data_IF_330037729050
#
_entry.id   IF_330037729050
#
_cell.length_a   1.000
_cell.length_b   1.000
_cell.length_c   1.000
_cell.angle_alpha   90.00
_cell.angle_beta   90.00
_cell.angle_gamma   90.00
#
_symmetry.space_group_name_H-M   'P 1'
#
loop_
_entity.id
_entity.type
_entity.pdbx_description
1 polymer ?
#
# COMPACT_ATOMS: atom_id res chain seq x y z
N UNK A 1 -82.73 15.40 -12.23
CA UNK A 1 -81.39 15.96 -11.73
C UNK A 1 -80.27 14.99 -11.42
N UNK A 2 -79.46 15.13 -12.83
CA UNK A 2 -78.39 14.80 -12.68
C UNK A 2 -77.19 14.69 -11.91
N UNK A 3 -76.30 14.12 -11.55
CA UNK A 3 -74.96 13.75 -10.81
C UNK A 3 -73.80 13.58 -11.95
N UNK A 4 -72.84 14.51 -11.58
CA UNK A 4 -71.93 14.37 -12.78
C UNK A 4 -70.91 13.44 -12.14
N UNK A 5 -70.14 13.10 -13.18
CA UNK A 5 -68.74 12.38 -12.80
C UNK A 5 -67.78 12.94 -13.51
N UNK A 6 -66.61 13.66 -12.56
CA UNK A 6 -65.66 14.26 -12.84
C UNK A 6 -64.52 12.67 -13.65
N UNK A 7 -63.86 13.38 -14.31
CA UNK A 7 -62.51 12.73 -14.87
C UNK A 7 -61.18 12.61 -14.39
N UNK A 8 -60.62 11.35 -14.12
CA UNK A 8 -59.37 11.57 -13.98
C UNK A 8 -58.52 12.64 -13.93
N UNK A 9 -57.37 13.37 -13.48
CA UNK A 9 -56.26 14.05 -13.73
C UNK A 9 -55.07 12.95 -14.78
N UNK A 10 -54.57 13.45 -15.45
CA UNK A 10 -53.32 13.13 -16.38
C UNK A 10 -52.82 13.32 -15.43
N UNK A 11 -51.30 12.31 -15.39
CA UNK A 11 -50.17 12.70 -15.32
C UNK A 11 -49.24 13.87 -15.62
N UNK A 12 -48.89 14.92 -15.16
CA UNK A 12 -47.86 15.68 -15.82
C UNK A 12 -46.22 15.92 -16.60
N UNK A 13 -46.24 15.78 -17.86
CA UNK A 13 -44.64 15.16 -18.49
C UNK A 13 -43.44 15.95 -17.52
N UNK A 14 -42.56 14.68 -16.98
CA UNK A 14 -41.56 15.21 -16.01
C UNK A 14 -40.89 15.66 -17.04
N UNK A 15 -40.21 17.15 -16.90
CA UNK A 15 -39.08 17.69 -18.22
C UNK A 15 -37.62 17.11 -17.70
N UNK A 16 -36.98 16.40 -18.90
CA UNK A 16 -35.62 15.76 -18.76
C UNK A 16 -34.57 16.77 -17.99
N UNK A 17 -34.00 16.23 -17.07
CA UNK A 17 -32.89 17.00 -16.18
C UNK A 17 -31.68 17.25 -17.54
N UNK A 18 -31.71 18.88 -17.13
CA UNK A 18 -30.43 19.56 -17.99
C UNK A 18 -29.26 18.42 -18.22
N UNK A 19 -29.01 18.00 -18.55
CA UNK A 19 -27.08 17.70 -18.41
C UNK A 19 -26.38 19.06 -18.59
N UNK A 20 -25.87 18.70 -17.53
CA UNK A 20 -24.63 19.63 -16.83
C UNK A 20 -23.66 20.02 -17.96
N UNK A 21 -23.45 21.05 -19.10
CA UNK A 21 -22.32 21.19 -19.89
C UNK A 21 -21.10 20.85 -18.87
N UNK A 22 -19.77 20.76 -20.01
CA UNK A 22 -18.60 20.01 -19.52
C UNK A 22 -17.74 21.03 -18.65
N UNK A 23 -18.27 22.42 -19.10
CA UNK A 23 -17.72 23.85 -18.29
C UNK A 23 -17.72 23.82 -16.53
N UNK A 24 -18.76 22.75 -15.99
CA UNK A 24 -18.82 22.40 -14.48
C UNK A 24 -17.87 21.53 -13.81
N UNK A 25 -17.11 20.74 -14.62
CA UNK A 25 -16.67 20.03 -14.19
C UNK A 25 -15.54 19.63 -12.87
N UNK A 26 -15.09 20.55 -12.89
CA UNK A 26 -13.87 20.83 -11.88
C UNK A 26 -13.70 21.62 -10.73
N UNK A 27 -14.00 21.48 -9.48
CA UNK A 27 -14.60 22.56 -8.59
C UNK A 27 -13.16 23.75 -8.43
N UNK A 28 -13.19 25.00 -8.04
CA UNK A 28 -11.81 26.01 -7.31
C UNK A 28 -11.14 24.53 -6.33
N UNK A 29 -11.44 23.54 -5.63
CA UNK A 29 -10.53 22.96 -4.51
C UNK A 29 -9.82 22.05 -5.22
N UNK A 30 -10.42 21.20 -5.91
CA UNK A 30 -9.28 20.42 -6.91
C UNK A 30 -8.86 21.23 -7.40
N UNK A 31 -8.68 21.94 -8.03
CA UNK A 31 -7.70 23.16 -9.32
C UNK A 31 -6.57 23.43 -7.93
N UNK A 32 -7.02 23.87 -6.64
CA UNK A 32 -6.03 24.48 -5.79
C UNK A 32 -5.18 23.39 -4.99
N UNK A 33 -5.84 21.85 -5.28
CA UNK A 33 -4.96 20.53 -4.48
C UNK A 33 -4.12 20.51 -6.09
N UNK A 34 -4.56 20.04 -7.47
CA UNK A 34 -3.57 20.06 -8.32
C UNK A 34 -2.42 21.40 -8.15
N UNK A 35 -2.43 22.01 -8.29
CA UNK A 35 -1.48 23.40 -7.88
C UNK A 35 -0.50 23.20 -7.11
N UNK A 36 -1.40 22.84 -5.35
CA UNK A 36 -0.44 22.31 -4.80
C UNK A 36 0.59 21.24 -4.64
N UNK A 37 0.09 20.42 -5.66
CA UNK A 37 0.74 19.08 -5.99
C UNK A 37 1.87 19.58 -6.85
N UNK A 38 1.61 20.22 -8.33
CA UNK A 38 2.58 20.86 -9.03
C UNK A 38 3.66 20.83 -8.48
N UNK A 39 3.83 22.32 -7.58
CA UNK A 39 4.36 23.27 -6.77
C UNK A 39 5.41 21.86 -6.11
N UNK A 40 4.47 21.27 -5.36
CA UNK A 40 5.83 20.48 -4.55
C UNK A 40 6.57 19.38 -5.64
N UNK A 41 5.94 18.75 -6.32
CA UNK A 41 6.48 17.88 -7.23
C UNK A 41 8.00 19.04 -8.30
N UNK A 42 7.66 19.94 -8.52
CA UNK A 42 8.24 21.02 -8.92
C UNK A 42 9.91 21.21 -8.35
N UNK A 43 9.18 21.55 -6.91
CA UNK A 43 10.30 21.72 -5.50
C UNK A 43 10.91 20.26 -5.06
N UNK A 44 10.53 19.43 -5.59
CA UNK A 44 11.32 18.40 -4.89
C UNK A 44 12.26 17.95 -6.51
N UNK A 45 11.98 18.37 -7.84
CA UNK A 45 12.74 17.70 -9.24
C UNK A 45 13.84 18.83 -8.94
N UNK A 46 13.58 19.98 -8.51
CA UNK A 46 14.62 21.58 -8.07
C UNK A 46 15.22 21.26 -7.52
N UNK A 47 15.01 20.43 -6.08
CA UNK A 47 15.98 20.15 -5.60
C UNK A 47 17.03 19.02 -5.73
N UNK A 48 16.70 17.76 -6.56
CA UNK A 48 17.02 16.67 -7.01
C UNK A 48 17.92 17.50 -8.02
N UNK A 49 17.46 18.12 -8.92
CA UNK A 49 18.44 18.93 -9.88
C UNK A 49 19.77 19.55 -9.06
N UNK A 50 19.58 20.36 -8.08
CA UNK A 50 20.60 21.08 -7.49
C UNK A 50 21.97 19.96 -6.83
N UNK A 51 21.02 19.15 -6.21
CA UNK A 51 21.72 17.85 -5.80
C UNK A 51 22.48 17.04 -6.70
N UNK A 52 21.79 17.15 -7.77
CA UNK A 52 22.78 16.11 -8.98
C UNK A 52 23.95 17.37 -9.29
N UNK A 53 23.70 18.26 -9.57
CA UNK A 53 24.66 18.94 -10.05
C UNK A 53 26.23 19.69 -9.02
N UNK A 54 25.96 19.03 -8.09
CA UNK A 54 26.79 19.17 -7.15
C UNK A 54 27.34 18.45 -7.18
N UNK A 55 27.32 16.85 -7.93
CA UNK A 55 27.89 15.83 -7.44
C UNK A 55 27.91 15.22 -8.90
N UNK A 56 29.63 15.30 -9.79
CA UNK A 56 29.76 14.95 -10.97
C UNK A 56 29.49 13.43 -11.00
N UNK A 57 29.64 12.73 -10.36
CA UNK A 57 29.19 11.17 -10.10
C UNK A 57 28.16 10.40 -10.79
N UNK A 58 26.66 11.55 -10.28
CA UNK A 58 25.68 11.11 -11.09
C UNK A 58 25.51 11.30 -12.17
N UNK A 59 26.23 11.08 -13.30
CA UNK A 59 26.55 11.47 -14.37
C UNK A 59 25.71 12.05 -15.56
N UNK A 60 25.30 11.69 -16.98
CA UNK A 60 24.66 11.82 -17.92
C UNK A 60 23.40 11.44 -17.42
N UNK A 61 22.91 9.93 -16.34
CA UNK A 61 21.57 9.30 -16.67
C UNK A 61 20.93 10.18 -15.69
N UNK A 62 20.99 10.70 -14.38
CA UNK A 62 20.22 11.52 -13.50
C UNK A 62 20.17 12.80 -14.43
N UNK A 63 20.61 13.16 -14.69
CA UNK A 63 20.39 14.61 -15.28
C UNK A 63 19.56 14.86 -16.30
N UNK A 64 19.87 13.82 -17.55
CA UNK A 64 18.63 13.52 -18.48
C UNK A 64 17.32 12.78 -17.88
N UNK A 65 17.02 11.70 -17.09
CA UNK A 65 15.98 11.60 -15.88
C UNK A 65 15.24 12.70 -15.61
N UNK A 66 15.86 14.10 -15.05
CA UNK A 66 15.41 15.00 -14.24
C UNK A 66 14.69 15.90 -15.33
N UNK A 67 15.70 15.75 -16.48
CA UNK A 67 14.95 16.86 -17.51
C UNK A 67 13.73 16.00 -18.25
N UNK A 68 13.49 14.42 -18.51
CA UNK A 68 12.49 13.86 -18.86
C UNK A 68 12.01 13.97 -17.83
N UNK A 69 11.51 14.30 -16.47
CA UNK A 69 10.27 14.60 -15.14
C UNK A 69 10.10 15.78 -15.57
N UNK A 70 11.33 16.60 -15.68
CA UNK A 70 10.45 18.21 -15.70
C UNK A 70 9.98 18.33 -16.86
N UNK A 71 9.73 17.41 -17.98
CA UNK A 71 9.26 17.63 -19.52
C UNK A 71 7.73 16.49 -19.18
N UNK A 72 7.69 15.82 -18.73
CA UNK A 72 6.44 14.97 -18.11
C UNK A 72 5.60 16.14 -17.38
N UNK A 73 6.46 16.32 -16.25
CA UNK A 73 4.94 17.40 -15.30
C UNK A 73 4.76 18.64 -16.05
N UNK A 74 5.22 18.72 -16.99
CA UNK A 74 5.08 20.42 -17.97
C UNK A 74 3.75 19.96 -18.99
N UNK A 75 4.27 18.73 -19.54
CA UNK A 75 3.33 18.39 -20.77
C UNK A 75 1.73 17.52 -19.69
N UNK A 76 1.68 17.40 -18.33
CA UNK A 76 0.86 16.97 -17.84
C UNK A 76 -0.02 18.22 -17.03
N UNK A 77 0.90 18.99 -16.62
CA UNK A 77 0.15 20.54 -15.94
C UNK A 77 -0.31 21.26 -17.32
N UNK A 78 -0.11 21.20 -18.86
CA UNK A 78 -0.13 22.02 -19.94
C UNK A 78 -1.95 20.88 -20.21
N UNK A 79 -1.75 19.77 -20.32
CA UNK A 79 -3.03 19.15 -20.43
C UNK A 79 -4.14 19.05 -19.58
N UNK A 80 -3.64 19.57 -18.24
CA UNK A 80 -4.59 19.75 -17.29
C UNK A 80 -5.21 21.38 -17.29
N UNK A 81 -4.41 21.83 -17.44
CA UNK A 81 -4.39 23.62 -18.06
C UNK A 81 -5.29 23.96 -19.04
N UNK A 82 -5.42 22.91 -20.41
CA UNK A 82 -6.26 22.64 -21.26
C UNK A 82 -7.38 21.94 -21.02
N UNK A 83 -7.90 21.60 -19.99
CA UNK A 83 -8.78 21.02 -19.11
C UNK A 83 -9.99 22.46 -18.64
N UNK A 84 -9.09 22.95 -18.13
CA UNK A 84 -9.80 24.55 -17.69
C UNK A 84 -10.42 25.48 -18.53
N UNK A 85 -11.66 25.81 -18.40
CA UNK A 85 -12.22 26.72 -19.78
C UNK A 85 -11.51 28.27 -19.56
N UNK A 86 -11.58 28.28 -20.93
CA UNK A 86 -10.83 29.39 -21.61
C UNK A 86 -12.08 30.56 -21.13
N UNK A 87 -11.60 32.09 -20.28
CA UNK A 87 -12.54 33.12 -19.95
C UNK A 87 -13.01 33.68 -21.18
N UNK A 88 -14.04 32.99 -22.04
CA UNK A 88 -14.58 33.80 -23.18
C UNK A 88 -16.14 33.45 -23.22
N UNK A 89 -16.96 33.89 -23.77
CA UNK A 89 -18.63 33.59 -23.64
C UNK A 89 -18.93 32.42 -25.42
N UNK A 90 -19.80 31.72 -25.00
CA UNK A 90 -20.28 30.36 -26.14
C UNK A 90 -20.75 30.63 -27.24
N UNK A 91 -19.61 29.95 -27.96
CA UNK A 91 -20.09 29.90 -29.55
C UNK A 91 -20.52 28.50 -29.43
N UNK A 92 -21.75 28.05 -30.12
CA UNK A 92 -22.03 26.79 -30.23
C UNK A 92 -21.86 25.86 -31.42
N UNK A 93 -21.28 24.37 -30.85
CA UNK A 93 -20.77 23.73 -32.23
C UNK A 93 -21.18 22.03 -31.05
N UNK A 94 -21.43 21.66 -32.74
CA UNK A 94 -22.24 19.90 -32.53
C UNK A 94 -21.45 19.00 -31.41
N UNK A 95 -22.72 17.98 -31.32
CA UNK A 95 -22.70 16.77 -29.98
C UNK A 95 -21.79 15.88 -31.00
N UNK A 96 -21.17 15.33 -30.43
CA UNK A 96 -20.70 14.31 -30.50
C UNK A 96 -19.12 13.50 -29.48
N UNK A 97 -19.97 13.86 -27.99
CA UNK A 97 -18.71 13.44 -26.68
C UNK A 97 -19.41 13.52 -25.32
N UNK A 98 -20.79 12.02 -25.38
CA UNK A 98 -21.89 12.43 -24.48
C UNK A 98 -21.60 11.01 -23.35
N UNK A 99 -20.94 10.08 -23.74
CA UNK A 99 -20.69 9.00 -23.02
C UNK A 99 -19.19 9.00 -22.10
N UNK A 100 -18.25 9.32 -22.19
CA UNK A 100 -17.11 9.76 -21.84
C UNK A 100 -17.17 10.81 -20.99
N UNK A 101 -18.07 11.69 -21.24
CA UNK A 101 -17.99 13.16 -20.00
C UNK A 101 -18.59 12.77 -18.90
N UNK A 102 -19.60 11.87 -18.87
CA UNK A 102 -20.47 11.32 -17.91
C UNK A 102 -19.77 10.74 -16.53
N UNK A 103 -19.19 9.64 -17.35
CA UNK A 103 -17.86 8.62 -16.69
C UNK A 103 -16.87 9.37 -16.01
N UNK A 104 -16.38 10.60 -16.35
CA UNK A 104 -15.50 11.34 -15.86
C UNK A 104 -16.52 12.09 -14.87
N UNK A 105 -17.68 12.95 -15.07
CA UNK A 105 -18.08 13.74 -14.09
C UNK A 105 -18.51 12.94 -13.20
N UNK A 106 -19.04 11.77 -13.20
CA UNK A 106 -19.62 10.55 -12.16
C UNK A 106 -18.50 10.48 -11.21
N UNK A 107 -17.48 10.49 -11.56
CA UNK A 107 -16.12 10.32 -10.92
C UNK A 107 -15.30 11.52 -10.18
N UNK A 108 -15.63 12.70 -10.70
CA UNK A 108 -15.38 13.84 -10.33
C UNK A 108 -16.71 14.13 -9.00
N UNK A 109 -17.63 13.61 -9.41
CA UNK A 109 -18.48 13.81 -8.31
C UNK A 109 -18.68 13.19 -6.86
N UNK A 110 -17.70 12.07 -7.19
CA UNK A 110 -17.76 11.05 -6.20
C UNK A 110 -16.27 11.67 -5.47
N UNK A 111 -15.55 11.76 -6.07
CA UNK A 111 -14.17 12.61 -5.31
C UNK A 111 -14.55 13.49 -4.26
N UNK A 112 -15.83 14.96 -5.13
CA UNK A 112 -16.43 16.15 -4.68
C UNK A 112 -16.92 15.49 -3.39
N UNK A 113 -17.48 14.76 -3.03
CA UNK A 113 -18.47 13.72 -2.27
C UNK A 113 -17.85 13.11 -1.12
N UNK A 114 -16.63 12.77 -1.43
CA UNK A 114 -15.68 12.01 -0.01
C UNK A 114 -14.48 13.68 0.38
N UNK A 115 -14.18 14.30 -0.56
CA UNK A 115 -14.25 15.76 0.13
C UNK A 115 -14.59 16.50 1.22
N UNK A 116 -16.24 16.89 1.14
CA UNK A 116 -16.89 17.22 1.79
C UNK A 116 -17.16 16.69 3.44
N UNK A 117 -17.05 15.09 3.22
CA UNK A 117 -17.16 14.35 4.52
C UNK A 117 -16.05 14.76 5.12
N UNK A 118 -14.60 15.11 4.62
CA UNK A 118 -13.61 14.93 4.93
C UNK A 118 -13.28 16.08 5.54
N UNK A 119 -13.90 17.58 5.03
CA UNK A 119 -13.88 18.44 5.71
C UNK A 119 -14.51 19.03 6.81
N UNK A 120 -15.45 17.86 7.42
CA UNK A 120 -16.24 18.20 8.96
C UNK A 120 -14.79 18.20 9.86
N UNK A 121 -13.97 17.75 10.07
CA UNK A 121 -12.69 17.64 10.43
C UNK A 121 -11.45 18.02 10.87
N UNK A 122 -10.89 18.98 11.83
CA UNK A 122 -10.46 20.27 12.23
C UNK A 122 -8.80 20.20 12.35
N UNK A 123 -8.36 18.81 11.57
CA UNK A 123 -6.45 18.83 11.93
C UNK A 123 -6.37 17.78 10.66
N UNK A 124 -6.77 18.05 9.38
CA UNK A 124 -6.34 17.18 8.75
C UNK A 124 -5.78 17.81 6.95
N UNK A 125 -5.17 19.07 7.26
CA UNK A 125 -5.29 19.79 6.12
C UNK A 125 -3.87 19.51 5.38
N UNK A 126 -2.88 19.00 5.40
CA UNK A 126 -1.56 18.12 4.74
C UNK A 126 -2.45 16.90 3.57
N UNK A 127 -2.69 15.95 4.22
CA UNK A 127 -2.90 14.48 4.28
C UNK A 127 -3.74 13.95 2.98
N UNK A 128 -4.21 14.50 2.10
CA UNK A 128 -5.77 14.64 1.37
C UNK A 128 -5.13 14.76 -0.26
N UNK A 129 -4.32 15.23 -0.29
CA UNK A 129 -4.00 15.90 -1.97
C UNK A 129 -3.25 15.30 -2.35
N UNK A 130 -2.08 14.01 -2.01
CA UNK A 130 -1.62 12.82 -2.10
C UNK A 130 -2.31 11.70 -2.99
N UNK A 131 -3.06 11.51 -2.70
CA UNK A 131 -3.95 10.43 -2.94
C UNK A 131 -4.69 10.33 -3.63
N UNK A 132 -5.15 11.32 -4.05
CA UNK A 132 -6.11 11.57 -4.92
C UNK A 132 -6.20 11.85 -6.51
N UNK A 133 -4.85 12.17 -6.62
CA UNK A 133 -3.87 12.70 -8.16
C UNK A 133 -3.84 11.16 -9.06
N UNK A 134 -3.39 10.37 -7.89
CA UNK A 134 -2.68 8.69 -8.24
C UNK A 134 -3.65 7.59 -9.04
N UNK A 135 -5.46 8.18 -8.21
CA UNK A 135 -6.44 7.58 -8.92
C UNK A 135 -7.12 8.05 -9.73
N UNK A 136 -6.79 9.43 -10.23
CA UNK A 136 -6.99 10.16 -11.30
C UNK A 136 -6.49 10.17 -12.51
N UNK A 137 -5.28 10.06 -12.60
CA UNK A 137 -4.74 8.87 -13.80
C UNK A 137 -4.76 7.76 -13.62
N UNK A 138 -4.68 6.69 -13.21
CA UNK A 138 -5.16 5.23 -13.30
C UNK A 138 -6.86 5.44 -14.27
N UNK A 139 -8.13 6.38 -13.42
CA UNK A 139 -9.10 6.40 -14.02
C UNK A 139 -9.02 7.08 -15.34
N UNK A 140 -8.39 8.32 -15.94
CA UNK A 140 -8.34 8.56 -16.90
C UNK A 140 -7.62 7.90 -18.23
N UNK A 141 -6.76 6.62 -17.71
CA UNK A 141 -5.86 5.69 -18.67
C UNK A 141 -7.06 4.37 -18.47
N UNK A 142 -8.26 3.88 -17.71
CA UNK A 142 -9.05 2.94 -17.74
C UNK A 142 -9.76 3.38 -18.71
N UNK A 143 -10.39 4.86 -18.77
CA UNK A 143 -11.55 5.06 -19.56
C UNK A 143 -11.50 5.42 -20.84
N UNK A 144 -10.35 4.56 -21.23
CA UNK A 144 -10.32 4.59 -22.91
C UNK A 144 -10.52 3.06 -23.60
N UNK A 145 -10.56 2.12 -22.22
CA UNK A 145 -10.41 0.54 -22.69
C UNK A 145 -12.20 0.14 -22.20
N UNK A 146 -13.25 0.35 -21.76
CA UNK A 146 -14.18 0.37 -21.03
C UNK A 146 -15.57 0.68 -22.40
N UNK A 147 -15.37 0.33 -23.13
CA UNK A 147 -16.89 1.13 -24.39
C UNK A 147 -17.28 -0.24 -24.81
N UNK A 148 -17.22 -1.32 -23.84
CA UNK A 148 -17.84 -2.51 -23.92
C UNK A 148 -18.63 -3.34 -22.43
N UNK A 149 -19.97 -3.88 -22.71
CA UNK A 149 -20.87 -4.28 -21.88
C UNK A 149 -21.19 -4.18 -20.80
N UNK A 150 -22.31 -3.09 -20.31
CA UNK A 150 -23.08 -3.57 -19.34
C UNK A 150 -24.15 -3.44 -19.21
N UNK A 151 -25.38 -4.54 -19.11
CA UNK A 151 -26.10 -4.75 -19.10
C UNK A 151 -26.65 -5.97 -17.92
N UNK A 152 -27.28 -5.70 -17.05
CA UNK A 152 -28.80 -5.36 -16.55
C UNK A 152 -28.75 -5.72 -14.79
N UNK A 153 -28.80 -4.53 -14.32
CA UNK A 153 -30.49 -4.63 -13.54
C UNK A 153 -30.74 -5.58 -12.75
N UNK A 154 -32.24 -5.58 -12.01
CA UNK A 154 -32.29 -4.45 -10.53
C UNK A 154 -32.66 -5.68 -9.37
N UNK A 155 -33.10 -4.61 -8.15
CA UNK A 155 -34.05 -5.31 -7.20
C UNK A 155 -33.45 -5.55 -5.66
N UNK A 156 -33.70 -4.66 -4.89
CA UNK A 156 -33.32 -4.48 -3.39
C UNK A 156 -35.10 -4.84 -2.56
N UNK A 157 -35.62 -4.08 -1.57
CA UNK A 157 -34.57 -4.55 0.26
C UNK A 157 -35.69 -5.26 0.43
N UNK A 158 -35.26 -6.28 1.86
CA UNK A 158 -36.34 -6.04 2.61
C UNK A 158 -35.45 -6.41 4.25
N UNK A 159 -35.78 -5.50 5.59
CA UNK A 159 -35.38 -5.28 6.62
C UNK A 159 -35.95 -6.06 7.52
N UNK A 160 -35.89 -7.06 8.30
CA UNK A 160 -36.35 -7.35 10.05
C UNK A 160 -35.45 -7.28 10.86
N UNK A 161 -35.91 -6.09 11.62
CA UNK A 161 -35.32 -5.39 12.89
C UNK A 161 -35.95 -6.38 14.05
N UNK A 162 -34.50 -6.73 14.84
CA UNK A 162 -35.19 -7.02 16.27
C UNK A 162 -34.76 -6.74 17.13
N UNK A 163 -35.37 -6.21 18.65
CA UNK A 163 -34.95 -5.45 19.71
C UNK A 163 -35.20 -6.50 21.22
N UNK A 164 -34.82 -6.11 22.16
CA UNK A 164 -33.40 -6.58 22.93
C UNK A 164 -33.91 -7.17 24.35
N UNK A 165 -32.62 -8.10 24.97
CA UNK A 165 -33.15 -8.59 26.04
C UNK A 165 -31.31 -8.37 26.75
N UNK A 166 -31.94 -7.62 28.37
CA UNK A 166 -30.83 -7.13 28.90
C UNK A 166 -29.67 -7.86 29.98
N UNK A 167 -28.95 -7.60 30.91
CA UNK A 167 -27.39 -8.04 31.13
C UNK A 167 -27.92 -8.58 32.55
N UNK A 168 -27.16 -9.61 32.91
CA UNK A 168 -26.43 -9.38 34.44
C UNK A 168 -25.26 -9.94 34.41
N UNK A 169 -24.70 -9.62 35.63
CA UNK A 169 -23.33 -9.60 36.23
C UNK A 169 -23.03 -10.12 37.81
N UNK A 170 -22.03 -9.90 38.56
CA UNK A 170 -20.91 -10.66 37.62
C UNK A 170 -20.85 -11.97 39.18
N UNK A 171 -19.61 -12.60 38.96
CA UNK A 171 -19.15 -13.56 39.93
C UNK A 171 -17.80 -13.67 40.04
N UNK A 172 -17.22 -13.12 41.02
CA UNK A 172 -15.40 -13.39 41.29
C UNK A 172 -15.05 -14.61 42.05
N UNK A 173 -14.33 -15.31 42.21
CA UNK A 173 -13.55 -15.96 42.79
C UNK A 173 -11.87 -15.73 42.97
N UNK A 174 -11.17 -15.39 43.66
CA UNK A 174 -9.86 -15.40 44.47
C UNK A 174 -8.49 -15.81 43.64
N UNK A 175 -7.84 -14.33 43.82
CA UNK A 175 -6.44 -14.80 43.37
C UNK A 175 -5.79 -15.21 44.38
N UNK A 176 -4.98 -16.40 44.34
CA UNK A 176 -3.99 -16.86 44.62
C UNK A 176 -2.91 -16.52 43.92
N UNK A 177 -1.66 -15.54 44.65
CA UNK A 177 -0.50 -15.43 43.97
C UNK A 177 0.26 -16.54 44.53
N UNK A 178 0.81 -17.44 43.51
CA UNK A 178 1.65 -17.92 43.63
C UNK A 178 3.00 -16.97 42.96
N UNK A 179 3.90 -17.16 43.85
CA UNK A 179 5.28 -16.33 43.70
C UNK A 179 6.19 -17.03 42.71
N UNK A 180 6.53 -16.74 41.44
CA UNK A 180 7.07 -17.56 39.83
C UNK A 180 8.38 -16.91 40.53
N UNK A 181 9.23 -17.69 40.53
CA UNK A 181 11.09 -17.41 41.36
C UNK A 181 11.00 -17.04 39.56
N UNK A 182 11.62 -15.94 39.15
CA UNK A 182 12.11 -15.53 37.56
C UNK A 182 12.97 -16.61 37.06
N UNK A 183 12.36 -17.28 36.29
CA UNK A 183 13.32 -18.31 35.44
C UNK A 183 14.29 -16.99 34.27
N UNK A 184 15.31 -17.25 34.39
CA UNK A 184 16.62 -16.83 33.67
C UNK A 184 15.83 -16.28 31.84
N UNK A 185 15.66 -14.83 31.68
CA UNK A 185 15.18 -14.75 30.14
C UNK A 185 16.56 -15.07 29.15
N UNK A 186 15.80 -16.08 29.11
CA UNK A 186 16.83 -16.21 27.45
C UNK A 186 17.33 -15.29 26.95
N UNK A 187 18.99 -15.21 26.59
CA UNK A 187 19.63 -14.03 26.21
C UNK A 187 18.77 -14.32 24.60
N UNK A 188 18.13 -13.30 23.97
CA UNK A 188 17.09 -13.10 22.69
C UNK A 188 18.66 -13.47 21.62
N UNK A 189 18.62 -14.55 20.77
CA UNK A 189 19.32 -14.49 19.69
C UNK A 189 19.38 -13.63 19.29
N UNK A 190 20.42 -12.94 18.18
CA UNK A 190 20.35 -11.36 17.41
C UNK A 190 19.50 -11.60 16.19
N UNK A 191 19.13 -10.37 15.76
CA UNK A 191 18.75 -10.12 14.42
C UNK A 191 19.59 -10.25 13.62
N UNK A 192 18.89 -11.09 12.21
CA UNK A 192 19.30 -11.36 10.87
C UNK A 192 19.70 -9.54 10.51
N UNK A 193 19.36 -8.63 10.08
CA UNK A 193 19.08 -7.22 9.80
C UNK A 193 20.04 -6.46 10.93
N UNK A 194 20.69 -6.74 11.85
CA UNK A 194 21.63 -6.24 13.25
C UNK A 194 23.13 -6.55 12.16
N UNK A 195 23.32 -7.75 11.58
CA UNK A 195 24.41 -8.35 11.44
C UNK A 195 24.74 -7.64 9.59
N UNK A 196 23.51 -7.56 8.81
CA UNK A 196 23.72 -8.04 7.15
C UNK A 196 22.36 -7.24 7.23
N UNK A 197 22.38 -6.55 5.99
CA UNK A 197 21.14 -6.02 4.86
C UNK A 197 21.09 -7.14 4.48
N UNK A 198 19.60 -6.84 3.28
CA UNK A 198 18.91 -7.88 2.81
C UNK A 198 18.62 -7.34 1.72
N UNK A 199 18.41 -8.18 0.52
CA UNK A 199 17.48 -8.24 -0.86
C UNK A 199 16.68 -9.31 -0.62
N UNK A 200 15.50 -8.94 -1.05
CA UNK A 200 14.23 -9.58 -1.57
C UNK A 200 13.75 -9.47 -2.73
N UNK A 201 13.23 -10.85 -2.95
CA UNK A 201 12.55 -10.47 -4.51
C UNK A 201 10.80 -11.27 -3.92
N UNK A 202 10.11 -10.46 -4.01
CA UNK A 202 8.52 -9.88 -3.49
C UNK A 202 7.60 -11.04 -4.75
N UNK A 203 6.81 -11.49 -4.42
CA UNK A 203 5.89 -12.31 -5.45
C UNK A 203 5.18 -13.60 -5.08
N UNK A 204 3.98 -13.74 -6.19
CA UNK A 204 3.25 -15.18 -5.89
C UNK A 204 3.52 -16.08 -6.61
N UNK A 205 4.03 -17.39 -6.51
CA UNK A 205 4.41 -18.08 -7.27
C UNK A 205 3.72 -18.33 -8.66
N UNK A 206 4.11 -18.24 -9.60
CA UNK A 206 3.78 -18.43 -10.77
C UNK A 206 2.84 -17.67 -11.67
N UNK A 207 2.76 -16.08 -10.71
CA UNK A 207 2.08 -15.38 -11.43
C UNK A 207 2.60 -14.37 -11.43
N UNK A 208 3.07 -14.06 -12.51
CA UNK A 208 3.85 -12.82 -13.25
C UNK A 208 3.59 -11.64 -13.53
N UNK A 209 2.20 -10.73 -12.92
CA UNK A 209 1.32 -10.26 -12.74
C UNK A 209 0.72 -9.41 -10.80
N UNK A 210 2.15 -10.90 -10.45
CA UNK A 210 2.02 -10.51 -8.78
C UNK A 210 3.10 -10.44 -8.40
N UNK A 211 4.62 -10.01 -8.64
CA UNK A 211 5.86 -9.48 -8.38
C UNK A 211 6.42 -10.51 -8.90
N UNK A 212 8.10 -10.15 -8.84
CA UNK A 212 9.07 -10.62 -9.11
C UNK A 212 9.50 -12.22 -9.38
N UNK A 213 9.07 -12.80 -8.23
CA UNK A 213 8.83 -14.36 -8.45
C UNK A 213 8.00 -14.85 -8.66
N UNK A 214 6.81 -14.42 -9.46
CA UNK A 214 6.06 -15.14 -10.11
C UNK A 214 6.84 -15.12 -11.69
N UNK A 215 7.95 -14.62 -11.86
CA UNK A 215 8.72 -15.12 -13.30
C UNK A 215 9.29 -16.02 -13.46
N UNK A 216 9.55 -17.06 -12.23
CA UNK A 216 10.46 -17.95 -12.06
C UNK A 216 9.92 -18.86 -11.97
N UNK A 217 9.96 -20.02 -12.77
CA UNK A 217 9.04 -21.51 -12.77
C UNK A 217 9.84 -22.37 -11.78
N UNK A 218 11.05 -22.35 -11.27
CA UNK A 218 12.03 -23.11 -10.56
C UNK A 218 12.32 -22.01 -9.73
N UNK A 219 12.09 -22.19 -7.92
CA UNK A 219 12.38 -21.76 -7.26
C UNK A 219 14.00 -21.69 -6.53
N UNK A 220 14.64 -22.40 -7.61
CA UNK A 220 16.48 -22.66 -7.55
C UNK A 220 16.81 -21.43 -8.47
N UNK A 221 15.97 -21.17 -9.22
CA UNK A 221 16.83 -19.74 -9.88
C UNK A 221 16.33 -18.48 -9.77
N UNK A 222 14.92 -18.54 -8.74
CA UNK A 222 14.55 -17.03 -7.66
C UNK A 222 15.58 -16.90 -6.84
N UNK A 223 16.09 -18.11 -6.09
CA UNK A 223 17.35 -18.23 -4.99
C UNK A 223 18.81 -17.72 -5.49
N UNK A 224 19.24 -18.28 -6.90
CA UNK A 224 20.30 -17.37 -7.69
C UNK A 224 20.21 -16.21 -7.65
N UNK A 225 18.89 -15.89 -8.49
CA UNK A 225 19.42 -14.19 -8.57
C UNK A 225 19.08 -13.53 -7.24
N UNK A 226 18.35 -13.78 -6.18
CA UNK A 226 18.22 -13.10 -5.47
C UNK A 226 19.87 -12.86 -4.68
N UNK A 227 20.70 -14.46 -4.50
CA UNK A 227 21.84 -14.27 -4.03
C UNK A 227 22.87 -13.05 -5.01
N UNK A 228 22.66 -13.37 -6.24
CA UNK A 228 23.35 -12.31 -7.10
C UNK A 228 22.77 -10.89 -6.78
N UNK A 229 21.83 -10.33 -6.74
CA UNK A 229 21.35 -9.32 -6.55
C UNK A 229 22.23 -8.58 -4.97
N UNK A 230 21.67 -10.03 -4.02
CA UNK A 230 22.40 -9.79 -2.49
C UNK A 230 24.12 -8.80 -2.44
N UNK A 231 24.88 -9.59 -3.73
CA UNK A 231 26.26 -10.02 -3.77
C UNK A 231 26.60 -8.07 -4.59
N UNK A 232 25.46 -7.93 -5.80
CA UNK A 232 25.73 -6.48 -5.94
C UNK A 232 25.57 -5.09 -4.77
N UNK A 233 24.55 -5.31 -3.94
CA UNK A 233 24.50 -4.46 -3.09
C UNK A 233 25.26 -4.39 -1.91
N UNK A 234 25.74 -5.75 -1.23
CA UNK A 234 27.35 -5.92 -0.90
C UNK A 234 28.57 -5.34 -1.42
N UNK A 235 28.55 -5.65 -2.74
CA UNK A 235 29.87 -4.72 -3.42
C UNK A 235 29.98 -3.28 -3.73
N UNK A 236 28.55 -2.76 -3.36
CA UNK A 236 27.85 -1.51 -3.73
C UNK A 236 28.21 -0.56 -2.00
N UNK A 237 27.86 -1.39 -1.12
CA UNK A 237 27.67 -0.64 0.23
C UNK A 237 28.85 -1.03 0.96
N UNK A 238 29.91 -2.40 0.60
CA UNK A 238 30.51 -3.27 2.20
C UNK A 238 29.74 -3.72 2.91
N UNK A 239 28.66 -3.77 3.52
CA UNK A 239 27.77 -4.21 4.41
C UNK A 239 27.93 -5.61 3.94
N UNK A 240 27.74 -7.00 4.41
CA UNK A 240 27.05 -8.41 4.58
C UNK A 240 25.63 -8.20 3.79
N UNK A 241 25.19 -8.37 2.72
CA UNK A 241 24.10 -8.67 2.52
C UNK A 241 23.79 -10.23 2.46
N UNK A 242 22.36 -10.60 2.99
CA UNK A 242 21.81 -11.49 2.80
C UNK A 242 20.44 -11.61 1.70
N UNK A 243 20.09 -13.02 0.52
CA UNK A 243 18.65 -12.54 0.37
C UNK A 243 17.77 -13.65 0.76
N UNK A 244 16.85 -13.19 0.34
CA UNK A 244 15.41 -13.60 0.66
C UNK A 244 14.24 -13.93 -0.35
N UNK A 245 13.48 -14.96 -0.17
CA UNK A 245 12.63 -15.41 -1.17
C UNK A 245 11.64 -14.73 -0.33
N UNK A 246 10.46 -13.94 -0.68
CA UNK A 246 9.48 -12.74 0.13
C UNK A 246 8.27 -13.41 -1.05
N UNK A 247 7.35 -14.64 -0.64
CA UNK A 247 6.60 -15.08 -0.88
C UNK A 247 5.39 -15.11 -0.65
N UNK A 248 4.12 -14.78 -1.55
CA UNK A 248 2.79 -14.18 -0.98
C UNK A 248 2.20 -16.04 -0.77
N UNK A 249 1.71 -15.87 0.48
CA UNK A 249 0.71 -17.19 0.55
C UNK A 249 -0.19 -16.84 0.91
N UNK A 250 -1.05 -15.84 1.37
CA UNK A 250 -2.19 -15.89 1.80
C UNK A 250 -2.51 -14.39 0.35
N UNK A 251 -3.70 -14.40 -0.58
CA UNK A 251 -4.15 -13.69 -1.76
C UNK A 251 -5.36 -12.98 -1.19
N UNK A 252 -5.41 -11.83 -1.10
CA UNK A 252 -6.78 -11.19 -1.04
C UNK A 252 -7.89 -11.34 -2.22
N UNK A 253 -8.96 -11.65 -2.70
CA UNK A 253 -9.79 -11.97 -3.28
C UNK A 253 -10.83 -10.83 -3.62
N UNK A 254 -11.00 -10.57 -4.90
CA UNK A 254 -11.94 -10.12 -4.89
C UNK A 254 -13.77 -10.98 -4.84
N UNK A 255 -13.90 -11.88 -4.59
CA UNK A 255 -15.03 -13.07 -4.26
C UNK A 255 -14.76 -13.19 -2.76
N UNK A 256 -15.72 -13.48 -2.58
CA UNK A 256 -15.59 -14.29 -1.31
C UNK A 256 -15.17 -16.01 -1.51
N UNK A 257 -14.11 -16.14 -0.92
CA UNK A 257 -13.95 -17.64 -0.20
C UNK A 257 -15.12 -18.33 -0.21
N UNK A 258 -14.49 -19.95 0.19
CA UNK A 258 -15.38 -21.24 0.73
C UNK A 258 -15.74 -20.50 2.22
N UNK A 259 -14.91 -20.25 2.94
CA UNK A 259 -14.29 -19.83 4.27
C UNK A 259 -15.38 -18.34 4.60
N UNK A 260 -15.77 -17.17 3.43
CA UNK A 260 -16.23 -16.23 3.87
C UNK A 260 -15.17 -15.11 4.26
N UNK A 261 -13.92 -15.35 3.83
CA UNK A 261 -12.81 -14.46 4.34
C UNK A 261 -11.92 -14.12 3.01
N UNK A 262 -12.45 -13.66 1.88
CA UNK A 262 -11.98 -12.87 1.02
C UNK A 262 -10.26 -13.67 1.03
N UNK A 263 -9.83 -14.69 0.95
CA UNK A 263 -8.07 -15.22 0.81
C UNK A 263 -8.04 -16.64 0.11
N UNK A 264 -7.84 -16.40 -0.70
CA UNK A 264 -6.78 -17.58 -1.42
C UNK A 264 -5.87 -17.52 -0.96
N UNK A 265 -5.51 -19.31 -0.25
CA UNK A 265 -4.57 -19.47 0.58
C UNK A 265 -3.79 -20.35 -0.09
N UNK A 266 -2.10 -20.24 -0.40
CA UNK A 266 -1.42 -21.19 -1.09
C UNK A 266 -1.14 -22.70 -0.43
N UNK A 267 -1.33 -23.68 -0.94
CA UNK A 267 -1.42 -25.18 -0.66
C UNK A 267 -0.04 -25.39 -0.13
N UNK A 268 0.06 -26.30 1.26
CA UNK A 268 1.20 -26.65 1.50
C UNK A 268 2.37 -27.12 0.57
N UNK A 269 1.80 -27.62 -0.77
CA UNK A 269 2.07 -28.60 -2.05
C UNK A 269 2.86 -27.48 -2.90
N UNK A 270 2.50 -26.43 -3.38
CA UNK A 270 3.35 -24.94 -3.77
C UNK A 270 4.17 -24.84 -3.46
N UNK A 271 3.59 -24.43 -1.88
CA UNK A 271 4.70 -23.73 -0.70
C UNK A 271 6.16 -24.36 -0.28
N UNK A 272 5.50 -25.94 -0.12
CA UNK A 272 6.98 -26.50 0.22
C UNK A 272 8.23 -26.56 -0.72
N UNK A 273 7.99 -26.43 -2.17
CA UNK A 273 9.53 -26.22 -2.61
C UNK A 273 9.96 -24.62 -2.50
N UNK A 274 9.51 -23.96 -2.08
CA UNK A 274 10.15 -22.56 -1.91
C UNK A 274 11.23 -22.42 -0.52
N UNK A 275 10.16 -22.97 0.40
CA UNK A 275 11.21 -23.51 2.04
C UNK A 275 12.29 -24.58 1.70
N UNK A 276 11.84 -25.35 0.79
CA UNK A 276 12.89 -26.38 0.87
C UNK A 276 14.57 -25.73 0.42
N UNK A 277 13.97 -25.11 -1.38
CA UNK A 277 15.12 -24.17 -1.71
C UNK A 277 15.40 -23.46 -0.97
N UNK A 278 14.51 -22.30 0.15
CA UNK A 278 15.19 -21.53 0.81
C UNK A 278 16.48 -21.85 1.84
N UNK A 279 16.00 -23.08 2.43
CA UNK A 279 17.12 -24.00 3.03
C UNK A 279 18.09 -24.41 2.62
N UNK A 280 17.99 -25.15 1.30
CA UNK A 280 19.36 -25.41 0.68
C UNK A 280 20.55 -24.58 0.27
N UNK A 281 19.84 -23.42 -0.74
CA UNK A 281 20.64 -21.76 -0.78
C UNK A 281 20.63 -21.26 0.17
N UNK A 282 20.40 -21.13 1.46
CA UNK A 282 21.11 -20.67 2.79
C UNK A 282 20.34 -18.65 2.58
N UNK A 283 19.30 -18.72 2.35
CA UNK A 283 18.43 -17.55 1.57
C UNK A 283 17.47 -17.98 2.58
N UNK A 284 16.53 -16.64 3.24
CA UNK A 284 15.66 -16.69 3.68
C UNK A 284 14.33 -16.54 3.34
N UNK A 285 13.27 -16.88 3.68
CA UNK A 285 12.22 -16.88 3.54
C UNK A 285 10.74 -15.88 3.92
N UNK A 286 10.43 -14.92 3.43
CA UNK A 286 9.22 -14.16 3.73
C UNK A 286 7.91 -14.63 3.41
N UNK A 287 6.84 -15.04 4.05
CA UNK A 287 5.70 -15.38 3.81
C UNK A 287 4.63 -14.13 3.93
N UNK A 288 4.24 -13.71 3.00
CA UNK A 288 3.71 -12.43 3.38
C UNK A 288 2.07 -12.99 2.94
N UNK A 289 1.04 -12.02 3.98
CA UNK A 289 -0.38 -12.38 4.07
C UNK A 289 -0.90 -10.94 3.93
N UNK A 290 -2.13 -11.08 2.91
CA UNK A 290 -3.06 -10.10 2.36
C UNK A 290 -4.06 -10.65 3.26
N UNK A 291 -4.79 -10.35 4.51
CA UNK A 291 -5.51 -10.65 5.35
C UNK A 291 -6.98 -10.43 5.04
N UNK A 292 -7.40 -10.39 4.20
CA UNK A 292 -8.33 -10.45 3.82
C UNK A 292 -9.75 -9.56 4.33
N UNK A 293 -10.81 -10.33 4.73
CA UNK A 293 -11.67 -10.31 5.91
C UNK A 293 -11.50 -11.42 7.11
N UNK A 294 -10.15 -12.23 7.07
CA UNK A 294 -9.84 -12.50 8.63
C UNK A 294 -9.04 -10.98 9.15
N UNK A 295 -8.56 -11.51 10.65
CA UNK A 295 -7.68 -10.80 11.38
C UNK A 295 -5.98 -11.76 10.89
N UNK A 296 -4.99 -10.85 11.22
CA UNK A 296 -3.65 -11.06 11.34
C UNK A 296 -2.88 -12.28 12.31
N UNK A 297 -3.49 -12.41 13.40
CA UNK A 297 -3.64 -13.60 14.11
C UNK A 297 -3.55 -14.63 14.41
N UNK A 298 -4.55 -14.79 13.27
CA UNK A 298 -5.31 -15.97 12.73
C UNK A 298 -4.80 -16.85 11.51
N UNK A 299 -4.63 -15.97 10.40
CA UNK A 299 -3.57 -15.78 9.55
C UNK A 299 -2.15 -16.09 9.71
N UNK A 300 -1.57 -15.63 10.98
CA UNK A 300 0.06 -15.91 11.61
C UNK A 300 -0.46 -17.22 11.69
N UNK A 301 -1.13 -17.80 13.02
CA UNK A 301 -1.16 -18.97 13.26
C UNK A 301 -1.42 -20.36 12.45
N UNK A 302 -2.05 -20.26 10.81
CA UNK A 302 -2.28 -20.90 10.10
C UNK A 302 -0.46 -21.23 9.61
N UNK A 303 0.00 -20.45 9.72
CA UNK A 303 1.43 -20.72 8.98
C UNK A 303 2.60 -20.88 10.19
N UNK A 304 1.81 -21.27 11.05
CA UNK A 304 3.04 -21.93 12.19
C UNK A 304 4.12 -22.75 12.03
N UNK A 305 3.26 -23.64 11.21
CA UNK A 305 4.26 -25.03 10.51
C UNK A 305 5.45 -24.99 9.65
N UNK A 306 5.44 -23.67 9.54
CA UNK A 306 6.73 -22.50 8.77
C UNK A 306 7.51 -21.89 9.50
N UNK A 307 6.90 -21.12 10.31
CA UNK A 307 7.47 -20.33 11.28
C UNK A 307 8.24 -20.55 12.37
N UNK A 308 7.98 -22.19 12.07
CA UNK A 308 9.12 -22.93 13.24
C UNK A 308 10.85 -22.92 12.49
N UNK A 309 10.31 -22.46 11.27
CA UNK A 309 11.81 -22.68 11.09
C UNK A 309 12.51 -21.95 11.23
N UNK A 310 14.21 -21.63 11.03
CA UNK A 310 14.84 -20.56 11.77
C UNK A 310 15.08 -19.43 10.71
N UNK A 311 14.79 -19.93 9.30
CA UNK A 311 15.04 -19.00 7.84
C UNK A 311 13.75 -18.28 7.83
N UNK A 312 12.73 -18.99 8.29
CA UNK A 312 11.41 -18.17 7.92
C UNK A 312 10.91 -17.24 8.79
N UNK A 313 10.24 -16.23 8.08
CA UNK A 313 9.68 -15.03 8.35
C UNK A 313 8.32 -14.31 8.20
N UNK A 314 7.71 -13.32 8.89
CA UNK A 314 6.48 -12.84 8.20
C UNK A 314 6.30 -11.86 7.72
N UNK A 315 5.52 -11.79 6.95
CA UNK A 315 4.93 -9.73 6.36
C UNK A 315 3.77 -10.27 6.36
N UNK A 316 2.62 -9.04 6.65
CA UNK A 316 2.04 -8.59 6.67
C UNK A 316 1.50 -7.73 5.85
N UNK A 317 0.04 -7.68 4.81
CA UNK A 317 0.09 -6.29 4.27
C UNK A 317 -1.69 -6.12 4.26
N UNK A 318 -1.45 -4.74 5.43
CA UNK A 318 -2.50 -3.90 5.63
C UNK A 318 -3.41 -2.92 4.72
N UNK A 319 -2.92 -3.19 3.62
CA UNK A 319 -3.85 -2.80 2.16
C UNK A 319 -5.19 -4.12 2.33
N UNK A 320 -4.71 -4.87 2.63
CA UNK A 320 -6.18 -5.98 2.43
C UNK A 320 -6.69 -6.22 3.73
N UNK A 321 -6.38 -5.51 4.72
CA UNK A 321 -6.60 -5.93 5.86
C UNK A 321 -8.08 -4.81 6.25
N UNK A 322 -9.00 -5.17 5.75
CA UNK A 322 -10.71 -4.68 5.49
C UNK A 322 -11.59 -4.30 6.32
N UNK A 323 -11.78 -3.37 6.65
CA UNK A 323 -12.80 -3.25 8.12
C UNK A 323 -14.46 -2.69 7.10
N UNK A 324 -15.34 -3.53 8.01
CA UNK A 324 -16.51 -3.27 7.30
C UNK A 324 -17.27 -3.67 6.60
N UNK A 325 -16.62 -4.81 6.40
CA UNK A 325 -17.49 -5.43 4.95
C UNK A 325 -16.94 -5.13 3.66
N UNK A 326 -15.84 -4.26 3.54
CA UNK A 326 -15.69 -3.83 2.03
C UNK A 326 -14.80 -5.00 1.52
N UNK A 327 -15.06 -5.52 0.17
CA UNK A 327 -14.23 -6.33 -0.42
C UNK A 327 -12.45 -5.77 -1.03
N UNK A 328 -11.73 -6.96 -1.37
CA UNK A 328 -10.23 -6.34 -1.65
C UNK A 328 -10.71 -5.88 -2.81
N UNK A 329 -9.53 -4.30 -3.02
CA UNK A 329 -10.04 -3.64 -4.14
C UNK A 329 -10.91 -2.50 -4.38
N UNK A 330 -11.66 -2.52 -3.53
CA UNK A 330 -12.48 -1.39 -3.31
C UNK A 330 -11.68 0.05 -2.09
N UNK A 331 -10.97 -0.77 -1.07
CA UNK A 331 -10.61 0.65 -0.23
C UNK A 331 -9.08 -0.39 -0.12
N UNK A 332 -8.36 1.22 0.66
CA UNK A 332 -7.07 0.27 1.07
C UNK A 332 -7.34 0.20 2.73
N UNK A 333 -7.22 -1.09 3.12
CA UNK A 333 -7.11 -1.65 4.69
C UNK A 333 -6.49 -1.20 5.70
N UNK A 334 -6.63 -1.39 6.81
CA UNK A 334 -5.84 -0.60 8.06
C UNK A 334 -5.72 -1.98 9.11
N UNK A 335 -4.43 -1.90 9.63
CA UNK A 335 -4.17 -3.15 10.96
C UNK A 335 -3.93 -1.70 11.79
N UNK A 336 -4.49 -1.99 13.21
CA UNK A 336 -4.03 -1.18 14.44
C UNK A 336 -3.03 -1.95 15.09
N UNK A 337 -2.05 -1.24 15.60
CA UNK A 337 -1.91 -1.61 17.14
C UNK A 337 -1.88 -2.82 18.17
N UNK A 338 -3.24 -2.86 18.50
CA UNK A 338 -3.21 -4.25 18.40
C UNK A 338 -3.46 -5.70 18.03
N UNK A 339 -3.74 -5.66 16.91
CA UNK A 339 -3.53 -6.40 15.69
C UNK A 339 -1.94 -6.74 15.64
N UNK A 340 -0.95 -5.67 15.13
CA UNK A 340 0.22 -5.58 15.58
C UNK A 340 0.86 -6.23 16.61
N UNK A 341 0.33 -6.06 17.96
CA UNK A 341 0.87 -6.55 18.89
C UNK A 341 0.47 -7.72 19.33
N UNK A 342 -0.75 -8.59 18.92
CA UNK A 342 -1.06 -9.52 18.69
C UNK A 342 -0.56 -10.93 18.05
N UNK A 343 -0.08 -10.90 16.83
CA UNK A 343 1.33 -11.08 16.06
C UNK A 343 2.23 -10.95 16.60
N UNK A 344 2.61 -9.95 17.16
CA UNK A 344 4.07 -9.75 17.70
C UNK A 344 4.15 -11.23 18.90
N UNK A 345 3.37 -10.87 19.92
CA UNK A 345 3.13 -11.56 21.17
C UNK A 345 3.08 -13.02 20.51
N UNK A 346 2.32 -13.55 19.98
CA UNK A 346 2.29 -15.05 19.25
C UNK A 346 3.52 -15.34 18.96
N UNK A 347 4.72 -14.53 17.55
CA UNK A 347 5.62 -14.87 17.05
C UNK A 347 6.54 -14.76 17.83
N UNK A 348 7.07 -14.16 19.01
CA UNK A 348 7.93 -14.32 20.13
C UNK A 348 7.42 -15.75 21.20
N UNK A 349 6.64 -15.90 21.76
CA UNK A 349 6.03 -17.05 22.40
C UNK A 349 6.50 -17.85 21.35
N UNK A 350 6.35 -18.19 20.06
CA UNK A 350 6.91 -19.24 19.42
C UNK A 350 8.72 -19.04 18.97
N UNK A 351 8.80 -17.90 19.25
CA UNK A 351 10.71 -18.39 18.97
C UNK A 351 10.89 -18.75 20.51
N UNK A 352 10.50 -18.17 21.70
CA UNK A 352 10.93 -18.57 23.32
C UNK A 352 10.51 -20.35 22.99
N UNK A 353 9.43 -20.92 22.68
CA UNK A 353 8.94 -21.79 22.82
C UNK A 353 9.52 -23.18 22.04
N UNK A 354 10.30 -22.93 20.46
CA UNK A 354 11.05 -23.44 19.93
C UNK A 354 12.49 -22.85 19.85
N UNK A 355 12.94 -22.14 20.69
CA UNK A 355 14.48 -21.87 20.42
C UNK A 355 15.08 -21.40 19.27
N UNK A 356 14.27 -20.57 18.44
CA UNK A 356 14.54 -19.94 17.27
C UNK A 356 15.43 -18.84 17.21
N UNK A 357 16.02 -18.21 16.11
CA UNK A 357 16.46 -16.89 16.26
C UNK A 357 15.13 -15.90 16.48
N UNK A 358 15.57 -14.58 16.35
CA UNK A 358 14.58 -13.23 16.57
C UNK A 358 14.18 -13.56 15.23
N UNK A 359 12.86 -13.25 15.08
CA UNK A 359 11.93 -13.21 13.60
C UNK A 359 11.42 -11.80 13.25
N UNK A 360 11.94 -11.32 11.76
CA UNK A 360 11.28 -10.08 11.52
C UNK A 360 9.82 -10.16 11.17
N UNK A 361 9.29 -9.49 11.96
CA UNK A 361 7.48 -8.88 11.94
C UNK A 361 7.86 -7.70 10.58
N UNK A 362 7.46 -7.98 9.09
CA UNK A 362 7.68 -7.17 8.10
C UNK A 362 6.07 -6.17 7.88
N UNK A 363 5.98 -5.07 7.53
CA UNK A 363 4.83 -4.47 7.70
C UNK A 363 4.92 -3.34 6.28
N UNK A 364 3.71 -3.65 5.58
CA UNK A 364 3.74 -2.97 4.02
C UNK A 364 2.92 -1.80 4.86
N UNK A 365 3.47 -0.57 4.03
CA UNK A 365 2.83 0.73 3.89
C UNK A 365 3.12 1.89 2.91
N UNK A 366 2.25 2.22 2.44
CA UNK A 366 2.56 3.87 1.39
C UNK A 366 1.45 4.61 2.22
N UNK A 367 0.47 4.53 2.51
CA UNK A 367 -0.54 5.42 3.34
C UNK A 367 -0.50 5.55 4.72
N UNK A 368 -0.40 6.28 5.40
CA UNK A 368 -0.45 7.02 6.74
C UNK A 368 -1.17 6.32 7.93
N UNK A 369 -3.14 6.09 7.14
CA UNK A 369 -3.99 5.46 7.43
C UNK A 369 -3.99 3.47 7.80
N UNK A 370 -2.60 3.07 6.92
CA UNK A 370 -2.29 1.57 6.75
C UNK A 370 -2.58 0.83 8.24
N UNK A 371 -1.22 1.81 8.64
CA UNK A 371 -0.76 1.23 10.03
C UNK A 371 -1.12 2.10 10.80
N UNK A 372 -1.96 2.20 12.21
CA UNK A 372 -2.37 3.17 13.28
C UNK A 372 -1.82 2.44 14.88
N UNK A 373 -2.43 3.36 15.61
CA UNK A 373 -2.17 2.83 16.80
C UNK A 373 -0.13 2.79 16.50
N UNK A 374 0.97 3.72 16.19
CA UNK A 374 2.02 2.89 16.17
C UNK A 374 3.03 3.81 17.58
N UNK A 375 2.50 4.36 18.30
CA UNK A 375 2.90 4.61 19.23
C UNK A 375 2.53 3.63 20.27
N UNK A 376 2.15 2.79 20.24
CA UNK A 376 1.64 1.34 21.15
C UNK A 376 1.93 0.04 20.29
N UNK A 377 3.22 0.00 19.50
CA UNK A 377 4.00 -0.85 19.61
C UNK A 377 4.58 -1.67 20.71
N UNK A 378 4.40 -2.52 21.11
CA UNK A 378 4.98 -3.37 21.90
C UNK A 378 6.75 -3.43 21.76
N UNK A 379 7.51 -3.26 22.49
CA UNK A 379 9.07 -4.03 22.42
C UNK A 379 8.77 -5.33 22.67
N UNK A 380 9.33 -6.25 21.84
CA UNK A 380 9.22 -7.73 21.76
C UNK A 380 11.32 -8.27 21.42
N UNK A 381 11.81 -8.40 22.84
CA UNK A 381 13.10 -8.39 22.45
C UNK A 381 13.63 -9.37 21.04
N UNK A 382 12.27 -10.63 21.15
CA UNK A 382 12.47 -11.59 19.91
C UNK A 382 11.66 -11.34 18.90
N UNK A 383 11.35 -10.42 18.31
CA UNK A 383 10.84 -9.93 17.04
C UNK A 383 11.23 -8.33 16.93
N UNK A 384 11.35 -8.24 15.28
CA UNK A 384 11.84 -6.95 15.01
C UNK A 384 10.97 -6.67 13.65
N UNK A 385 10.69 -5.37 14.48
CA UNK A 385 9.19 -4.51 12.85
C UNK A 385 9.93 -3.77 12.27
N UNK A 386 10.26 -4.51 10.84
CA UNK A 386 10.28 -3.97 9.65
C UNK A 386 9.49 -3.03 8.75
N UNK A 387 9.24 -2.34 8.64
CA UNK A 387 8.37 -1.20 7.80
C UNK A 387 8.80 -0.94 6.70
N UNK A 388 8.01 -1.38 5.63
CA UNK A 388 8.50 -1.52 4.04
C UNK A 388 7.51 -0.86 3.51
N UNK A 389 8.45 0.30 2.79
CA UNK A 389 7.72 1.64 2.17
C UNK A 389 7.14 0.95 0.91
N UNK A 390 5.75 0.51 0.62
CA UNK A 390 5.37 -0.23 -0.38
C UNK A 390 4.37 0.54 -1.43
N UNK A 391 5.13 1.56 -1.75
CA UNK A 391 4.99 2.75 -2.78
C UNK A 391 5.74 2.80 -4.21
N UNK A 392 5.38 2.99 -5.42
CA UNK A 392 5.57 3.27 -6.68
C UNK A 392 5.68 4.78 -6.81
N UNK A 393 6.42 5.00 -8.02
CA UNK A 393 6.70 6.51 -8.42
C UNK A 393 7.99 6.80 -9.03
N UNK A 394 7.82 8.40 -9.63
CA UNK A 394 9.07 8.75 -9.34
C UNK A 394 9.84 8.75 -8.31
N UNK A 395 11.74 8.77 -8.64
CA UNK A 395 12.30 8.80 -7.48
C UNK A 395 11.82 10.39 -5.92
N UNK A 396 11.61 11.22 -6.45
CA UNK A 396 11.14 12.36 -5.63
C UNK A 396 9.87 11.99 -4.45
N UNK A 397 9.02 10.94 -5.17
CA UNK A 397 7.98 10.84 -4.95
C UNK A 397 8.17 9.91 -3.55
N UNK A 398 9.20 8.57 -3.91
CA UNK A 398 9.37 7.78 -3.58
C UNK A 398 10.22 7.60 -2.22
N UNK A 399 11.37 8.50 -2.48
CA UNK A 399 12.15 9.28 -1.19
C UNK A 399 11.33 9.73 -0.46
N UNK A 400 10.16 10.62 -0.44
CA UNK A 400 9.67 11.24 0.55
C UNK A 400 8.86 10.05 1.11
N UNK A 401 8.59 9.74 0.37
CA UNK A 401 7.32 8.17 0.77
C UNK A 401 8.40 7.33 1.88
N UNK A 402 9.26 6.77 1.37
CA UNK A 402 10.17 5.98 1.87
C UNK A 402 10.47 6.76 3.39
N UNK A 403 11.22 8.28 3.67
CA UNK A 403 11.51 8.98 4.66
C UNK A 403 10.36 8.75 5.61
N UNK A 404 9.12 9.22 5.33
CA UNK A 404 7.50 9.47 6.33
C UNK A 404 7.31 7.73 6.60
N UNK A 405 7.51 6.67 6.08
CA UNK A 405 6.86 5.78 6.02
C UNK A 405 7.83 4.44 6.58
N UNK A 406 8.97 4.39 5.76
CA UNK A 406 9.80 2.86 5.69
C UNK A 406 11.03 3.52 7.07
N UNK A 407 11.56 4.60 6.88
CA UNK A 407 12.35 5.28 7.81
C UNK A 407 11.52 5.56 9.11
N UNK A 408 10.49 5.67 9.73
CA UNK A 408 9.65 6.10 10.35
C UNK A 408 10.12 5.59 11.62
N UNK A 409 9.46 6.39 12.86
CA UNK A 409 10.21 5.94 14.33
C UNK A 409 9.54 4.97 14.91
N UNK A 410 8.40 4.51 14.38
CA UNK A 410 7.73 2.91 14.53
C UNK A 410 8.29 2.21 13.80
N UNK A 411 9.17 2.26 12.82
CA UNK A 411 9.79 1.07 12.45
C UNK A 411 11.36 0.75 12.69
N UNK A 412 11.58 -0.27 13.71
CA UNK A 412 12.97 -1.14 14.21
C UNK A 412 13.85 -0.85 12.82
N UNK A 413 13.38 -1.44 11.89
CA UNK A 413 14.39 -1.90 10.76
C UNK A 413 13.35 -0.73 9.40
N UNK A 414 14.55 -0.10 8.65
CA UNK A 414 13.46 0.05 7.61
C UNK A 414 13.75 -0.57 6.38
N UNK A 415 12.87 -0.76 5.91
CA UNK A 415 12.67 -1.22 3.82
C UNK A 415 12.05 -0.44 2.99
N UNK A 416 12.47 -0.48 1.69
CA UNK A 416 12.15 0.21 0.68
C UNK A 416 11.78 -0.87 -0.61
N UNK A 417 10.67 -0.85 -0.63
CA UNK A 417 10.32 -1.60 -2.61
C UNK A 417 10.31 -0.91 -3.31
N UNK A 418 11.20 -1.43 -4.27
CA UNK A 418 11.31 -0.85 -5.59
C UNK A 418 10.58 -1.90 -6.63
N UNK A 419 9.76 -1.10 -7.20
CA UNK A 419 8.85 -1.64 -8.66
C UNK A 419 9.65 -1.83 -9.57
N UNK A 420 10.13 -2.96 -10.12
CA UNK A 420 10.94 -2.73 -11.52
C UNK A 420 10.29 -2.11 -13.09
N UNK A 421 8.61 -2.51 -12.78
CA UNK A 421 8.00 -2.05 -13.82
C UNK A 421 7.02 -0.54 -13.65
N UNK A 422 7.40 -0.30 -12.09
CA UNK A 422 6.34 1.08 -12.47
C UNK A 422 6.99 2.56 -11.77
N UNK A 423 8.36 1.97 -10.81
CA UNK A 423 9.28 2.85 -10.71
C UNK A 423 9.91 3.33 -12.28
N UNK A 424 9.88 4.87 -12.36
CA UNK A 424 10.57 5.55 -13.29
C UNK A 424 11.01 6.98 -13.30
N UNK A 425 12.44 6.66 -13.46
CA UNK A 425 13.42 5.69 -13.20
C UNK A 425 13.29 4.85 -12.00
N UNK A 426 13.54 3.45 -12.21
CA UNK A 426 13.79 2.34 -10.84
C UNK A 426 15.18 3.10 -10.33
N UNK A 427 15.11 3.42 -8.85
CA UNK A 427 16.08 3.29 -8.04
C UNK A 427 17.41 2.19 -8.23
N UNK A 428 18.67 2.79 -8.61
CA UNK A 428 19.80 2.00 -7.97
C UNK A 428 20.04 1.34 -6.57
N UNK A 429 19.95 0.62 -5.68
CA UNK A 429 20.08 0.22 -4.51
C UNK A 429 21.24 1.32 -3.63
N UNK A 430 22.74 1.13 -4.57
CA UNK A 430 23.45 2.14 -4.34
C UNK A 430 23.49 3.97 -4.79
N UNK A 431 22.50 4.07 -5.56
CA UNK A 431 22.26 5.75 -5.28
C UNK A 431 21.57 6.07 -4.22
N UNK A 432 20.71 5.36 -3.34
CA UNK A 432 19.63 5.86 -2.42
C UNK A 432 20.73 6.49 -1.28
N UNK A 433 21.44 6.32 -0.75
CA UNK A 433 22.11 6.87 0.49
C UNK A 433 22.52 8.12 -0.19
N UNK A 434 23.03 8.95 -1.19
CA UNK A 434 22.93 9.83 -1.81
C UNK A 434 21.64 10.44 -1.58
N UNK A 435 20.56 9.91 -2.62
CA UNK A 435 19.51 10.35 -2.89
C UNK A 435 18.60 11.05 -1.47
N UNK A 436 18.67 10.10 -0.39
CA UNK A 436 18.26 10.43 0.95
C UNK A 436 19.37 11.53 1.46
N UNK A 437 20.19 12.05 1.43
CA UNK A 437 21.13 12.79 1.46
C UNK A 437 21.11 14.26 0.99
N UNK A 438 20.44 14.40 -0.22
CA UNK A 438 19.85 15.33 -1.19
C UNK A 438 18.71 16.13 -0.76
N UNK A 439 17.55 14.64 -0.61
CA UNK A 439 16.36 15.12 0.25
C UNK A 439 16.55 15.36 1.23
N UNK A 440 17.28 15.13 2.49
CA UNK A 440 17.70 15.99 3.50
C UNK A 440 17.46 17.46 3.49
N UNK A 441 19.08 17.69 3.04
CA UNK A 441 19.34 18.90 2.57
C UNK A 441 18.53 19.99 1.90
N UNK A 442 17.74 19.50 0.89
CA UNK A 442 16.45 19.83 0.72
C UNK A 442 15.29 20.73 1.15
N UNK A 443 15.17 19.40 1.93
CA UNK A 443 13.96 19.77 2.95
C UNK A 443 14.00 20.63 4.02
N UNK A 444 15.70 20.91 4.61
CA UNK A 444 16.13 21.14 5.75
C UNK A 444 15.86 19.51 7.25
N UNK A 445 15.85 19.17 6.88
CA UNK A 445 15.24 17.41 7.49
C UNK A 445 16.60 16.82 7.78
N UNK A 446 16.56 16.14 9.10
CA UNK A 446 17.28 15.05 8.75
C UNK A 446 17.68 14.25 8.07
N UNK A 447 18.93 13.50 7.97
CA UNK A 447 18.94 12.39 6.93
C UNK A 447 18.02 10.86 7.30
N UNK A 448 17.48 10.58 6.41
CA UNK A 448 16.65 9.36 6.86
C UNK A 448 17.74 7.62 7.17
N UNK A 449 17.13 7.39 7.86
CA UNK A 449 18.23 5.80 8.09
C UNK A 449 18.15 5.19 6.69
N UNK A 450 18.85 4.98 6.32
CA UNK A 450 19.59 3.78 5.20
C UNK A 450 18.26 2.60 5.44
N UNK A 451 17.80 1.70 4.16
CA UNK A 451 16.88 0.59 4.32
C UNK A 451 17.81 -0.65 4.96
N UNK A 452 17.56 -1.12 5.85
CA UNK A 452 17.62 -2.90 6.26
C UNK A 452 17.68 -3.72 4.62
N UNK A 453 16.53 -3.25 4.37
CA UNK A 453 16.13 -4.13 3.15
C UNK A 453 15.58 -3.29 2.14
N UNK A 454 16.18 -4.08 1.21
CA UNK A 454 15.34 -3.82 -0.26
C UNK A 454 14.80 -5.02 -0.82
N UNK A 455 12.89 -4.37 -1.43
CA UNK A 455 12.85 -5.30 -1.87
C UNK A 455 12.13 -5.08 -3.34
N UNK A 456 12.18 -6.07 -4.32
CA UNK A 456 12.03 -6.01 -6.07
C UNK A 456 10.80 -6.49 -5.78
N UNK A 457 10.28 -6.14 -6.56
CA UNK A 457 8.69 -6.36 -6.97
C UNK A 457 8.49 -6.03 -8.65
#
# INVERSE_FOLDING_TARGET
MAADIQPRSTPRPVRPARALAPRDVLGRDSLRAFETYFANEQSNLDALASAVGQHPEFGEFYTEMLASQRRSLAELSFRVASLLPDPAPPRRAPVALTAASSAVASTFHAIATSMDALRARPLASGLVTGITAVAVGAVLLAATREAALIESSPIGPRIALAAPVTPGTPGTPGLSAVVATPTPIPTPQPSVLEQQRMVTMYGYPRATTMGMLGTFRDPRDAAREVKRMAAELQAADGRPTIGALHVIVHVAQEHQTTDGTHIARIDAADLQPWVEVAREQGVLLILDTQVGWSDALTETKRLERWLKLPFVHLAVDPEFALKGGLAPGLAIGTLDGASVNAVQAYLGDLVRREGLPRKMLMLHQFMEHMLTGTSTYAADPDIEIVVDFDGHGPIGAKIDGYARYGAAPYAERAAMKLFTEHDQPLMRPADIPQLLRAWAAAKNEPTPRLPDVIVYQ
#
